data_IF_950266203805
#
_entry.id   IF_950266203805
#
_cell.length_a   1.000
_cell.length_b   1.000
_cell.length_c   1.000
_cell.angle_alpha   90.00
_cell.angle_beta   90.00
_cell.angle_gamma   90.00
#
_symmetry.space_group_name_H-M   'P 1'
#
loop_
_entity.id
_entity.type
_entity.pdbx_description
1 polymer ?
#
# COMPACT_ATOMS: atom_id res chain seq x y z
N UNK A 1 -9.06 -6.80 -13.43
CA UNK A 1 -9.79 -5.15 -12.22
C UNK A 1 -10.68 -6.42 -11.25
N UNK A 2 -10.78 -5.38 -10.14
CA UNK A 2 -12.08 -5.68 -9.44
C UNK A 2 -11.95 -4.49 -8.25
N UNK A 3 -13.50 -4.00 -8.67
CA UNK A 3 -14.01 -2.44 -7.85
C UNK A 3 -12.93 -1.17 -8.50
N UNK A 4 -12.00 -0.67 -7.31
CA UNK A 4 -11.55 0.78 -7.82
C UNK A 4 -10.08 0.17 -8.21
N UNK A 5 -9.44 -1.43 -7.95
CA UNK A 5 -8.32 -1.41 -8.20
C UNK A 5 -7.93 -2.36 -9.29
N UNK A 6 -6.64 -2.18 -9.80
CA UNK A 6 -6.03 -3.18 -10.58
C UNK A 6 -5.13 -3.83 -9.71
N UNK A 7 -5.34 -5.22 -10.29
CA UNK A 7 -4.18 -6.33 -9.35
C UNK A 7 -3.53 -7.08 -10.57
N UNK A 8 -2.44 -7.55 -10.02
CA UNK A 8 -1.37 -8.21 -10.83
C UNK A 8 -1.45 -9.84 -10.07
N UNK A 9 -1.82 -11.00 -10.89
CA UNK A 9 -1.76 -12.69 -10.14
C UNK A 9 0.02 -12.56 -9.71
N UNK A 10 0.45 -12.94 -8.81
CA UNK A 10 1.63 -13.21 -8.08
C UNK A 10 1.97 -15.34 -7.95
N UNK A 11 0.94 -15.49 -7.41
CA UNK A 11 0.67 -17.05 -7.16
C UNK A 11 -1.26 -17.27 -7.46
N UNK A 12 -1.42 -18.26 -8.67
CA UNK A 12 -2.03 -18.81 -9.06
C UNK A 12 -2.85 -19.33 -7.40
N UNK A 13 -4.50 -19.23 -7.07
CA UNK A 13 -5.30 -19.96 -6.15
C UNK A 13 -5.62 -20.89 -7.03
N UNK A 14 -6.22 -21.95 -6.41
CA UNK A 14 -7.48 -22.80 -6.92
C UNK A 14 -8.62 -22.95 -5.70
N UNK A 15 -9.72 -22.21 -6.57
CA UNK A 15 -10.95 -22.35 -5.78
C UNK A 15 -11.37 -23.73 -4.77
N UNK A 16 -11.67 -23.63 -3.39
CA UNK A 16 -11.75 -24.54 -2.61
C UNK A 16 -10.45 -24.96 -1.70
N UNK A 17 -9.70 -25.13 -2.88
CA UNK A 17 -8.18 -25.76 -2.52
C UNK A 17 -6.97 -24.83 -1.99
N UNK A 18 -6.89 -23.82 -2.32
CA UNK A 18 -5.56 -22.89 -2.20
C UNK A 18 -5.56 -21.59 -2.59
N UNK A 19 -5.46 -20.76 -1.57
CA UNK A 19 -5.26 -19.28 -1.75
C UNK A 19 -4.20 -18.68 -2.24
N UNK A 20 -5.12 -18.16 -3.39
CA UNK A 20 -4.13 -17.58 -4.46
C UNK A 20 -2.97 -16.07 -3.29
N UNK A 21 -2.24 -15.43 -4.26
CA UNK A 21 -1.58 -13.70 -4.16
C UNK A 21 -1.43 -12.77 -5.06
N UNK A 22 -1.41 -12.01 -4.72
CA UNK A 22 -1.78 -10.49 -5.86
C UNK A 22 -1.16 -9.12 -5.24
N UNK A 23 -0.01 -8.70 -6.35
CA UNK A 23 0.01 -7.45 -6.15
C UNK A 23 -1.30 -6.32 -6.63
N UNK A 24 -1.48 -5.63 -5.82
CA UNK A 24 -2.31 -4.23 -6.26
C UNK A 24 -1.37 -3.36 -7.04
N UNK A 25 -1.53 -2.80 -8.68
CA UNK A 25 -0.56 -2.63 -9.43
C UNK A 25 -1.31 -0.91 -9.56
N UNK A 26 -2.45 -0.70 -9.55
CA UNK A 26 -2.86 0.31 -9.60
C UNK A 26 -3.94 1.22 -9.12
N UNK A 27 -5.05 1.91 -9.66
CA UNK A 27 -6.53 2.17 -9.53
C UNK A 27 -7.09 2.21 -10.85
N UNK A 28 -8.36 1.59 -11.38
CA UNK A 28 -8.93 1.78 -12.42
C UNK A 28 -9.76 3.11 -12.26
N UNK A 29 -10.01 3.97 -11.64
CA UNK A 29 -10.59 5.00 -10.94
C UNK A 29 -9.70 6.12 -11.06
N UNK A 30 -10.08 7.65 -11.61
CA UNK A 30 -9.58 8.88 -10.98
C UNK A 30 -9.80 9.27 -10.01
N UNK A 31 -9.40 10.19 -9.48
CA UNK A 31 -9.55 11.31 -8.45
C UNK A 31 -10.11 11.07 -7.29
N UNK A 32 -9.11 9.28 -7.02
CA UNK A 32 -9.91 8.62 -5.41
C UNK A 32 -9.45 9.67 -4.58
N UNK A 33 -9.95 9.82 -3.57
CA UNK A 33 -9.97 10.49 -2.36
C UNK A 33 -8.80 9.53 -0.75
N UNK A 34 -9.60 8.39 -1.27
CA UNK A 34 -9.24 6.88 0.01
C UNK A 34 -9.36 6.13 -0.87
N UNK A 35 -7.46 5.91 -0.41
CA UNK A 35 -7.25 3.94 -0.79
C UNK A 35 -7.53 3.16 0.72
N UNK A 36 -7.93 2.32 -0.01
CA UNK A 36 -8.11 0.72 0.79
C UNK A 36 -7.99 -0.58 0.62
N UNK A 37 -6.39 -0.91 0.65
CA UNK A 37 -5.89 -1.82 -0.01
C UNK A 37 -6.53 -2.74 1.07
N UNK A 38 -7.36 -4.09 0.61
CA UNK A 38 -7.83 -5.04 1.46
C UNK A 38 -6.14 -6.07 1.64
N UNK A 39 -7.11 -6.56 2.88
CA UNK A 39 -5.90 -7.99 3.34
C UNK A 39 -6.00 -9.29 2.50
N UNK A 40 -7.24 -9.41 1.65
CA UNK A 40 -7.53 -10.15 0.42
C UNK A 40 -9.00 -9.65 -0.47
N UNK A 41 -8.78 -10.37 -1.40
CA UNK A 41 -9.83 -10.18 -2.49
C UNK A 41 -10.44 -11.74 -3.03
N UNK A 42 -11.83 -11.77 -3.41
CA UNK A 42 -12.30 -12.93 -3.92
C UNK A 42 -12.64 -12.15 -5.56
N UNK A 43 -11.49 -13.26 -6.41
CA UNK A 43 -12.07 -13.43 -7.39
C UNK A 43 -12.01 -14.88 -8.33
N UNK A 44 -13.22 -14.77 -8.77
CA UNK A 44 -13.70 -16.19 -9.77
C UNK A 44 -13.77 -17.38 -8.47
N UNK A 45 -14.75 -17.32 -7.48
CA UNK A 45 -14.44 -18.60 -6.70
C UNK A 45 -12.85 -18.58 -5.92
N UNK A 46 -11.93 -17.62 -6.32
CA UNK A 46 -10.68 -17.97 -5.68
C UNK A 46 -9.97 -16.85 -4.46
N UNK A 47 -9.49 -16.68 -3.66
CA UNK A 47 -9.20 -15.69 -2.50
C UNK A 47 -7.30 -16.09 -2.52
N UNK A 48 -7.49 -14.26 -2.94
CA UNK A 48 -6.04 -13.87 -3.39
C UNK A 48 -5.81 -13.59 -2.02
N UNK A 49 -4.35 -13.41 -1.41
CA UNK A 49 -4.01 -12.42 -0.22
C UNK A 49 -3.37 -11.65 -1.14
N UNK A 50 -3.82 -9.83 -0.71
CA UNK A 50 -2.90 -8.90 -1.01
C UNK A 50 -1.52 -8.74 -0.24
N UNK A 51 -0.26 -8.97 -1.23
CA UNK A 51 0.93 -9.49 -0.75
C UNK A 51 1.76 -7.88 -0.78
N UNK A 52 1.72 -7.64 -1.96
CA UNK A 52 2.48 -6.45 -2.12
C UNK A 52 1.53 -5.09 -2.89
N UNK A 53 2.15 -3.82 -2.41
CA UNK A 53 2.08 -2.76 -3.52
C UNK A 53 2.56 -2.44 -4.81
N UNK A 54 2.40 -2.35 -5.70
CA UNK A 54 2.97 -2.14 -7.16
C UNK A 54 4.50 -1.00 -6.90
N UNK A 55 5.19 -1.30 -7.95
CA UNK A 55 5.99 -0.01 -8.38
C UNK A 55 4.98 1.27 -9.11
N UNK A 56 5.39 2.22 -8.49
CA UNK A 56 4.32 3.53 -9.34
C UNK A 56 3.05 3.24 -9.09
N UNK A 57 2.51 2.28 -8.32
CA UNK A 57 1.09 1.81 -8.21
C UNK A 57 0.11 2.93 -8.21
N UNK A 58 -0.03 3.75 -7.21
CA UNK A 58 -0.93 4.91 -6.91
C UNK A 58 0.22 6.44 -7.18
N UNK A 59 0.80 6.21 -8.02
CA UNK A 59 2.33 7.42 -8.60
C UNK A 59 0.98 8.53 -8.78
N UNK A 60 1.15 9.59 -8.17
CA UNK A 60 1.00 10.94 -9.12
C UNK A 60 -1.01 10.99 -8.42
N UNK A 61 -1.27 10.44 -7.83
CA UNK A 61 -2.97 10.47 -7.36
C UNK A 61 -2.87 11.42 -6.67
N UNK A 62 -2.99 12.74 -6.72
CA UNK A 62 -3.08 14.04 -6.54
C UNK A 62 -4.20 14.41 -5.14
N UNK A 63 -5.40 13.47 -5.63
CA UNK A 63 -7.03 13.59 -4.75
C UNK A 63 -6.52 13.04 -3.41
N UNK A 64 -5.90 12.01 -3.46
CA UNK A 64 -5.83 10.93 -2.43
C UNK A 64 -5.35 11.85 -1.24
N UNK A 65 -6.06 11.51 -0.05
CA UNK A 65 -5.92 11.95 1.34
C UNK A 65 -5.22 11.00 2.53
N UNK A 66 -5.94 10.13 2.25
CA UNK A 66 -5.46 8.42 2.98
C UNK A 66 -5.54 7.78 2.69
N UNK A 67 -4.58 6.69 2.85
CA UNK A 67 -4.46 5.12 2.51
C UNK A 67 -4.33 4.45 3.85
N UNK A 68 -4.96 3.16 3.48
CA UNK A 68 -5.00 2.61 4.61
C UNK A 68 -4.42 0.93 3.77
N UNK A 69 -3.49 0.55 4.35
CA UNK A 69 -2.70 -1.12 4.09
C UNK A 69 -3.51 -2.55 4.85
N UNK A 70 -3.76 -2.75 4.11
CA UNK A 70 -4.35 -4.22 4.97
C UNK A 70 -3.35 -5.27 5.26
N UNK A 71 -3.75 -6.30 6.23
CA UNK A 71 -3.02 -6.77 7.13
C UNK A 71 -2.19 -7.99 6.67
N UNK A 72 -1.65 -8.75 5.23
CA UNK A 72 -0.99 -9.24 4.97
C UNK A 72 0.18 -9.04 3.95
N UNK A 73 0.01 -7.09 3.68
CA UNK A 73 0.79 -6.83 2.82
C UNK A 73 2.41 -6.74 3.22
N UNK A 74 3.46 -7.46 2.74
CA UNK A 74 4.70 -7.56 2.73
C UNK A 74 6.03 -6.73 2.20
N UNK A 75 5.14 -5.89 1.25
CA UNK A 75 6.07 -5.07 0.32
C UNK A 75 5.64 -3.99 -0.06
N UNK A 76 5.76 -2.70 -0.10
CA UNK A 76 5.54 -1.52 -0.82
C UNK A 76 6.86 -1.60 -1.53
N UNK A 77 6.90 -1.55 -2.66
CA UNK A 77 7.43 -1.05 -4.27
C UNK A 77 7.88 0.64 -4.47
N UNK A 78 9.15 0.54 -5.22
CA UNK A 78 9.71 1.98 -5.45
C UNK A 78 8.35 2.91 -5.69
N UNK A 79 8.25 3.89 -5.22
CA UNK A 79 7.74 5.24 -5.94
C UNK A 79 5.94 4.80 -5.38
N UNK A 80 5.69 3.65 -5.14
CA UNK A 80 4.50 3.24 -4.83
C UNK A 80 2.93 4.83 -4.33
N UNK A 81 3.75 5.61 -3.78
CA UNK A 81 2.69 6.32 -3.27
C UNK A 81 3.41 7.89 -4.10
N UNK A 82 4.27 7.85 -4.74
CA UNK A 82 4.76 9.05 -5.11
C UNK A 82 4.60 10.01 -5.60
N UNK A 83 4.15 11.28 -4.98
CA UNK A 83 3.48 12.36 -5.90
C UNK A 83 2.33 13.04 -5.40
N UNK A 84 1.93 11.34 -4.44
CA UNK A 84 0.15 11.89 -3.85
C UNK A 84 0.13 13.41 -3.04
N UNK A 85 0.01 14.20 -3.28
CA UNK A 85 0.63 15.82 -2.83
C UNK A 85 -0.51 16.26 -1.10
N UNK A 86 -1.76 15.36 -1.88
CA UNK A 86 -2.37 15.61 -0.63
C UNK A 86 -2.83 14.92 0.60
N UNK A 87 -1.84 13.72 0.53
CA UNK A 87 -1.77 12.68 1.53
C UNK A 87 -1.37 12.77 2.67
N UNK A 88 -1.52 13.17 3.93
CA UNK A 88 -1.56 13.48 4.97
C UNK A 88 -1.84 12.09 5.66
N UNK A 89 -2.90 10.86 5.84
CA UNK A 89 -2.57 9.57 6.61
C UNK A 89 -2.49 8.32 5.72
N UNK A 90 -1.59 7.65 6.40
CA UNK A 90 -1.23 6.12 5.92
C UNK A 90 -1.33 5.26 6.82
N UNK A 91 -2.56 4.67 7.07
CA UNK A 91 -2.90 3.55 8.46
C UNK A 91 -2.18 2.48 7.95
N UNK A 92 -1.00 1.79 8.52
CA UNK A 92 -0.67 0.05 8.33
C UNK A 92 -1.41 -0.55 9.21
N UNK A 93 -1.52 -1.43 8.78
CA UNK A 93 -2.69 -2.74 9.46
C UNK A 93 -1.79 -3.80 9.59
N UNK A 94 -0.59 -3.87 8.13
CA UNK A 94 0.75 -5.04 8.36
C UNK A 94 1.19 -5.45 9.81
N UNK A 95 1.60 -5.94 10.07
CA UNK A 95 2.76 -6.37 11.03
C UNK A 95 3.90 -6.97 10.09
N UNK A 96 3.54 -7.62 8.89
CA UNK A 96 5.04 -8.01 8.21
C UNK A 96 5.28 -7.72 7.17
N UNK A 97 5.63 -6.31 6.98
CA UNK A 97 6.14 -5.48 6.20
C UNK A 97 7.93 -5.47 6.35
N UNK A 98 8.12 -5.97 4.98
CA UNK A 98 9.65 -6.09 5.47
C UNK A 98 10.19 -5.21 4.73
N UNK A 99 9.68 -5.17 3.29
CA UNK A 99 10.50 -3.99 2.51
C UNK A 99 9.37 -2.71 2.47
N UNK A 100 9.96 -1.13 2.08
CA UNK A 100 9.50 -0.24 2.08
C UNK A 100 10.67 0.07 0.71
N UNK A 101 10.00 0.82 -0.79
CA UNK A 101 11.21 0.58 -1.32
C UNK A 101 11.18 2.32 -1.54
N UNK A 102 12.65 2.61 -2.43
CA UNK A 102 12.50 4.10 -2.43
C UNK A 102 11.90 4.95 -2.74
N UNK A 103 11.93 6.08 -2.23
CA UNK A 103 10.61 7.17 -2.36
C UNK A 103 9.38 6.39 -2.36
N UNK A 104 9.00 5.14 -1.93
CA UNK A 104 7.99 5.01 -1.67
C UNK A 104 6.36 5.96 -1.48
N UNK A 105 6.64 7.10 -0.49
CA UNK A 105 5.96 7.94 -0.02
C UNK A 105 6.33 9.60 -0.41
N UNK A 106 7.29 9.52 -1.24
CA UNK A 106 8.36 10.93 -1.23
C UNK A 106 7.11 11.64 -2.30
N UNK A 107 7.29 12.96 -1.91
CA UNK A 107 6.19 14.11 -2.35
C UNK A 107 7.09 15.78 -2.81
N UNK A 108 7.14 16.35 -4.21
CA UNK A 108 7.53 17.69 -3.55
C UNK A 108 7.24 18.48 -2.54
N UNK A 109 6.26 18.49 -2.53
CA UNK A 109 4.98 19.73 -1.57
C UNK A 109 3.80 18.97 -0.38
N UNK A 110 3.89 19.42 0.65
CA UNK A 110 2.76 19.06 1.37
C UNK A 110 2.67 18.98 2.99
N UNK A 111 1.53 18.91 3.80
CA UNK A 111 2.08 18.72 5.17
C UNK A 111 2.27 17.19 5.93
N UNK A 112 3.12 16.98 6.24
CA UNK A 112 3.04 15.74 7.38
C UNK A 112 2.71 15.10 7.14
N UNK A 113 3.21 13.71 6.75
CA UNK A 113 2.37 12.17 6.94
C UNK A 113 2.33 11.78 7.96
N UNK A 114 1.17 11.23 8.72
CA UNK A 114 0.56 10.71 9.84
C UNK A 114 1.15 9.20 8.99
N UNK A 115 2.01 8.13 10.03
CA UNK A 115 1.89 7.16 9.78
C UNK A 115 1.71 6.49 11.22
N UNK A 116 0.34 5.65 10.85
CA UNK A 116 -0.43 4.89 12.14
C UNK A 116 0.23 3.65 11.72
N UNK A 117 1.15 2.80 12.93
CA UNK A 117 1.40 1.75 12.85
C UNK A 117 1.24 0.57 13.79
N UNK A 118 1.01 -0.79 14.10
CA UNK A 118 1.03 -1.62 14.88
C UNK A 118 2.29 -1.28 15.87
N UNK A 119 1.52 -1.17 17.53
CA UNK A 119 2.81 -0.83 18.20
C UNK A 119 3.86 -1.70 18.63
N UNK A 120 3.65 -2.84 18.46
CA UNK A 120 4.73 -4.20 18.77
C UNK A 120 5.77 -4.22 17.09
N UNK A 121 5.36 -3.38 16.49
CA UNK A 121 6.50 -3.43 15.26
C UNK A 121 6.65 -1.80 14.93
N UNK A 122 6.56 -0.77 15.68
CA UNK A 122 6.58 1.05 15.40
C UNK A 122 8.15 0.67 15.31
N UNK A 123 9.17 0.18 15.80
CA UNK A 123 10.62 0.70 15.67
C UNK A 123 10.97 0.21 14.26
N UNK A 124 10.64 -0.85 14.06
CA UNK A 124 11.39 -1.37 12.72
C UNK A 124 10.17 -1.13 11.44
N UNK A 125 9.41 -0.42 11.42
CA UNK A 125 8.46 0.04 10.38
C UNK A 125 9.05 1.89 10.15
N UNK A 126 9.75 2.46 11.59
CA UNK A 126 10.25 3.65 11.63
C UNK A 126 11.73 3.89 10.72
N UNK A 127 12.23 2.36 10.58
CA UNK A 127 13.87 2.54 9.78
C UNK A 127 13.26 1.52 8.72
N UNK A 128 12.05 1.19 8.22
CA UNK A 128 11.91 1.20 6.70
C UNK A 128 11.26 2.27 6.12
N UNK A 129 10.82 3.59 6.59
CA UNK A 129 10.06 4.53 6.60
C UNK A 129 10.99 5.45 6.26
N UNK A 130 12.51 5.91 7.21
CA UNK A 130 13.71 6.17 7.10
C UNK A 130 14.19 6.19 5.88
N UNK A 131 14.28 5.10 5.56
CA UNK A 131 14.89 4.05 4.46
C UNK A 131 14.57 3.83 3.26
N UNK A 132 13.37 4.53 3.29
CA UNK A 132 12.32 4.57 1.89
C UNK A 132 13.18 6.20 1.53
N UNK A 133 13.24 6.71 1.95
CA UNK A 133 13.69 8.29 1.92
C UNK A 133 12.42 9.24 1.85
N UNK A 134 11.39 8.87 2.51
CA UNK A 134 9.91 9.36 2.62
C UNK A 134 10.29 10.93 3.65
N UNK A 135 9.95 12.25 3.01
CA UNK A 135 9.95 12.93 3.90
C UNK A 135 8.98 13.78 4.31
N UNK A 136 9.26 14.60 5.23
CA UNK A 136 7.94 15.14 6.02
C UNK A 136 7.26 14.33 6.74
N UNK A 137 7.54 13.60 7.81
CA UNK A 137 6.74 12.30 8.32
C UNK A 137 6.02 12.54 10.09
N UNK A 138 5.64 11.67 10.79
CA UNK A 138 5.43 11.12 12.46
C UNK A 138 4.88 9.63 12.20
N UNK A 139 5.36 9.20 12.91
CA UNK A 139 4.94 8.17 13.07
C UNK A 139 4.45 7.76 14.89
N UNK A 140 2.86 7.40 14.75
CA UNK A 140 1.98 7.06 15.86
C UNK A 140 1.64 5.69 15.82
#
# INVERSE_FOLDING_TARGET
>A
KKGNYIYKIITQGVAGKKKGTVEVIGLNKKNVKKIKIAKQIKYDGITYKVVSIGKKAFKGNKKVKSVIIGAYVKKIKSKAFANCKKLKKVIIKSKKITKIGKKAFRRKAGKKITFTVPKKVKKKYKKLIKNAKTNKYVIK
#
